data_IF_951068814856
#
_entry.id   IF_951068814856
#
_cell.length_a   1.000
_cell.length_b   1.000
_cell.length_c   1.000
_cell.angle_alpha   90.00
_cell.angle_beta   90.00
_cell.angle_gamma   90.00
#
_symmetry.space_group_name_H-M   'P 1'
#
loop_
_entity.id
_entity.type
_entity.pdbx_description
1 polymer ?
#
# COMPACT_ATOMS: atom_id res chain seq x y z
N UNK A 1 1.74 -11.18 22.55
CA UNK A 1 1.01 -12.23 22.10
C UNK A 1 0.15 -12.52 21.02
N UNK A 2 -1.05 -12.22 21.38
CA UNK A 2 -2.12 -12.26 20.32
C UNK A 2 -1.97 -11.62 19.29
N UNK A 3 -1.32 -10.39 19.08
CA UNK A 3 -1.36 -9.75 17.69
C UNK A 3 -0.38 -10.35 17.04
N UNK A 4 0.56 -11.14 17.48
CA UNK A 4 1.78 -12.11 16.54
C UNK A 4 1.11 -13.40 16.07
N UNK A 5 0.27 -14.01 16.62
CA UNK A 5 -0.55 -15.09 16.10
C UNK A 5 -1.66 -14.79 15.06
N UNK A 6 -2.22 -13.84 15.08
CA UNK A 6 -3.03 -12.77 14.60
C UNK A 6 -2.44 -12.61 12.88
N UNK A 7 -0.99 -11.73 13.12
CA UNK A 7 -0.11 -12.00 11.68
C UNK A 7 0.61 -13.14 11.37
N UNK A 8 0.51 -14.58 12.35
CA UNK A 8 0.99 -15.28 11.29
C UNK A 8 -0.44 -16.24 10.73
N UNK A 9 -0.97 -15.93 11.31
CA UNK A 9 -2.62 -16.89 10.85
C UNK A 9 -2.92 -16.26 9.60
N UNK A 10 -2.82 -14.94 9.42
CA UNK A 10 -3.04 -14.09 8.11
C UNK A 10 -1.67 -14.04 6.99
N UNK A 11 -0.21 -14.83 7.43
CA UNK A 11 0.41 -14.59 6.90
C UNK A 11 0.31 -16.15 6.12
N UNK A 12 0.21 -17.04 6.65
CA UNK A 12 -0.43 -18.30 6.05
C UNK A 12 -1.44 -18.38 5.14
N UNK A 13 -2.47 -17.81 5.67
CA UNK A 13 -3.77 -17.84 4.65
C UNK A 13 -3.57 -16.57 3.41
N UNK A 14 -2.48 -15.43 3.37
CA UNK A 14 -1.93 -14.96 2.50
C UNK A 14 -1.07 -15.63 1.26
N UNK A 15 0.15 -16.64 1.49
CA UNK A 15 0.28 -17.41 1.28
C UNK A 15 -0.05 -18.52 0.26
N UNK A 16 -0.90 -19.07 0.94
CA UNK A 16 -1.80 -19.93 0.60
C UNK A 16 -2.74 -19.62 -0.52
N UNK A 17 -3.11 -18.25 -1.15
CA UNK A 17 -3.25 -17.69 -2.13
C UNK A 17 -2.24 -16.86 -2.89
N UNK A 18 -0.68 -17.23 -2.73
CA UNK A 18 0.24 -16.14 -3.54
C UNK A 18 -0.41 -14.65 -3.32
N UNK A 19 -0.82 -14.17 -2.15
CA UNK A 19 -0.83 -12.83 -1.96
C UNK A 19 0.16 -12.33 -0.43
N UNK A 20 1.31 -11.23 -1.00
CA UNK A 20 1.93 -11.05 -0.26
C UNK A 20 1.54 -10.04 1.20
N UNK A 21 2.02 -10.58 2.41
CA UNK A 21 1.27 -9.77 3.23
C UNK A 21 2.19 -8.86 3.63
N UNK A 22 2.12 -7.67 4.14
CA UNK A 22 3.00 -6.52 4.85
C UNK A 22 1.93 -6.41 6.11
N UNK A 23 2.74 -5.54 6.97
CA UNK A 23 2.82 -5.35 7.71
C UNK A 23 2.85 -3.77 8.09
N UNK A 24 2.28 -3.54 8.91
CA UNK A 24 2.15 -1.98 8.20
C UNK A 24 3.20 -1.30 10.30
N UNK A 25 4.33 -0.42 9.97
CA UNK A 25 4.68 0.26 10.73
C UNK A 25 5.74 -0.94 11.58
N UNK A 26 5.41 -2.05 12.22
CA UNK A 26 6.27 -2.73 13.29
C UNK A 26 7.30 -3.66 12.23
N UNK A 27 8.43 -3.36 12.17
CA UNK A 27 9.22 -4.03 11.49
C UNK A 27 9.53 -5.26 12.36
N UNK A 28 9.63 -5.66 13.43
CA UNK A 28 10.30 -6.52 14.25
C UNK A 28 8.95 -7.38 13.96
N UNK A 29 7.58 -6.95 13.89
CA UNK A 29 6.33 -8.01 13.58
C UNK A 29 6.64 -8.70 12.49
N UNK A 30 7.01 -8.16 11.19
CA UNK A 30 6.91 -8.74 10.17
C UNK A 30 8.04 -9.43 10.12
N UNK A 31 9.00 -9.10 10.81
CA UNK A 31 10.68 -10.05 10.77
C UNK A 31 9.69 -11.22 12.02
N UNK A 32 9.56 -11.19 12.50
CA UNK A 32 9.06 -12.54 13.80
C UNK A 32 7.74 -13.20 13.03
N UNK A 33 6.69 -12.87 12.04
CA UNK A 33 5.99 -13.60 11.97
C UNK A 33 6.37 -14.16 10.64
N UNK A 34 7.32 -13.76 9.56
CA UNK A 34 7.92 -14.03 8.50
C UNK A 34 6.72 -13.24 7.23
N UNK A 35 6.33 -12.06 7.69
CA UNK A 35 5.54 -11.33 6.21
C UNK A 35 6.25 -10.74 5.08
N UNK A 36 5.72 -11.10 4.09
CA UNK A 36 6.81 -10.63 2.92
C UNK A 36 7.32 -8.98 2.74
N UNK A 37 6.73 -8.78 3.81
CA UNK A 37 7.55 -7.33 4.13
C UNK A 37 6.59 -6.26 5.00
N UNK A 38 7.00 -4.74 5.14
CA UNK A 38 6.69 -3.71 5.57
C UNK A 38 6.21 -2.19 5.30
N UNK A 39 5.09 -1.70 5.44
CA UNK A 39 4.69 -0.35 5.37
C UNK A 39 5.27 0.76 6.31
N UNK A 40 5.72 1.11 5.92
CA UNK A 40 6.35 2.59 6.85
C UNK A 40 5.94 3.80 6.91
N UNK A 41 5.33 4.39 7.74
CA UNK A 41 4.94 5.78 8.04
C UNK A 41 6.51 6.89 7.80
N UNK A 42 5.91 8.34 8.04
CA UNK A 42 6.94 9.20 8.87
C UNK A 42 7.57 9.13 10.10
N UNK A 43 6.75 8.42 11.03
CA UNK A 43 7.48 8.23 12.43
C UNK A 43 7.47 6.92 12.49
N UNK A 44 7.92 6.35 11.59
CA UNK A 44 8.10 4.94 11.87
C UNK A 44 9.75 4.32 11.73
N UNK A 45 9.95 3.76 11.72
CA UNK A 45 11.70 3.22 11.24
C UNK A 45 11.91 3.52 10.07
N UNK A 46 13.40 4.16 9.58
CA UNK A 46 14.04 4.53 8.80
C UNK A 46 13.81 3.14 7.96
N UNK A 47 13.81 3.17 6.44
CA UNK A 47 13.23 2.59 5.32
C UNK A 47 14.84 1.52 4.90
N UNK A 48 16.45 2.32 5.35
CA UNK A 48 17.43 1.42 5.39
C UNK A 48 17.67 0.55 6.49
N UNK A 49 17.04 1.22 7.82
CA UNK A 49 16.83 0.21 8.70
C UNK A 49 15.86 -1.18 8.70
N UNK A 50 14.96 -1.28 8.20
CA UNK A 50 13.95 -1.82 8.10
C UNK A 50 14.52 -3.03 6.85
N UNK A 51 14.80 -2.57 6.09
CA UNK A 51 15.95 -3.17 5.03
C UNK A 51 16.78 -4.27 5.35
N UNK A 52 17.89 -3.68 6.30
CA UNK A 52 18.57 -4.00 6.92
C UNK A 52 17.83 -5.50 8.48
N UNK A 53 17.45 -5.07 8.62
CA UNK A 53 16.21 -6.16 9.50
C UNK A 53 15.62 -6.90 8.66
N UNK A 54 15.00 -6.93 7.98
CA UNK A 54 14.28 -7.76 7.15
C UNK A 54 15.17 -8.40 6.07
N UNK A 55 15.63 -7.50 5.20
CA UNK A 55 16.76 -8.37 4.18
C UNK A 55 16.22 -7.93 2.75
N UNK A 56 17.38 -7.69 1.81
CA UNK A 56 17.06 -7.43 0.72
C UNK A 56 15.51 -7.63 -0.34
N UNK A 57 15.30 -9.43 0.01
CA UNK A 57 14.06 -9.86 -0.76
C UNK A 57 12.53 -9.12 0.22
N UNK A 58 12.74 -8.54 1.13
CA UNK A 58 11.55 -8.24 1.71
C UNK A 58 11.10 -7.00 0.85
N UNK A 59 9.74 -6.56 0.81
CA UNK A 59 9.40 -5.51 0.32
C UNK A 59 9.09 -4.30 1.48
N UNK A 60 9.82 -3.39 0.95
CA UNK A 60 9.35 -2.45 1.75
C UNK A 60 9.22 -0.80 1.23
N UNK A 61 7.18 -0.83 1.24
CA UNK A 61 6.70 0.43 0.99
C UNK A 61 6.73 1.35 1.77
N UNK A 62 6.23 2.81 1.38
CA UNK A 62 6.32 3.61 2.53
C UNK A 62 5.46 5.04 2.02
N UNK A 63 4.43 5.86 3.06
CA UNK A 63 4.05 6.77 2.70
C UNK A 63 4.24 7.93 2.23
N UNK A 64 4.18 8.47 1.31
CA UNK A 64 4.49 10.11 0.64
C UNK A 64 3.48 10.68 0.54
N UNK A 65 2.37 10.47 1.41
CA UNK A 65 1.56 11.66 1.55
C UNK A 65 1.35 12.18 0.42
N UNK A 66 1.43 13.95 0.48
CA UNK A 66 0.75 14.43 -0.79
C UNK A 66 2.04 15.03 -1.28
N UNK A 67 3.05 14.59 -0.96
CA UNK A 67 4.83 15.07 -1.10
C UNK A 67 5.67 14.37 -1.80
N UNK A 68 5.64 14.91 -2.98
CA UNK A 68 6.29 14.31 -4.44
C UNK A 68 8.18 14.45 -4.25
N UNK A 69 8.02 15.42 -3.18
CA UNK A 69 9.68 15.54 -2.70
C UNK A 69 10.25 14.33 -1.83
N UNK A 70 9.20 14.23 -0.48
CA UNK A 70 9.29 12.80 -0.14
C UNK A 70 9.50 11.98 -0.85
N UNK A 71 8.81 11.64 -1.96
CA UNK A 71 8.74 10.68 -3.17
C UNK A 71 10.09 10.56 -3.69
N UNK A 72 10.34 11.34 -4.38
CA UNK A 72 11.89 11.05 -4.82
C UNK A 72 12.56 11.10 -4.11
N UNK A 73 13.20 10.95 -2.49
CA UNK A 73 13.82 10.96 -1.69
C UNK A 73 13.91 9.25 -1.55
N UNK A 74 12.38 8.85 -1.29
CA UNK A 74 12.37 7.49 -0.84
C UNK A 74 12.06 6.44 -1.98
N UNK A 75 12.40 6.65 -2.95
CA UNK A 75 12.62 6.21 -4.08
C UNK A 75 13.93 5.89 -4.92
N UNK A 76 14.87 7.00 -4.45
CA UNK A 76 16.15 7.24 -4.40
C UNK A 76 16.86 5.93 -3.50
N UNK A 77 16.45 6.43 -2.10
CA UNK A 77 16.73 5.09 -0.98
C UNK A 77 16.41 3.65 -1.48
N UNK A 78 15.84 3.16 -2.06
CA UNK A 78 15.44 2.05 -2.57
C UNK A 78 14.01 1.35 -1.79
N UNK A 79 13.04 2.25 -1.74
CA UNK A 79 11.72 1.93 -1.36
C UNK A 79 11.14 1.48 -2.82
N UNK A 80 10.41 0.10 -2.61
CA UNK A 80 10.25 -0.81 -2.96
C UNK A 80 8.41 -0.53 -3.68
N UNK A 81 7.53 0.43 -3.27
CA UNK A 81 6.50 1.01 -3.52
C UNK A 81 6.49 2.23 -3.15
N UNK A 82 5.49 3.69 -3.38
CA UNK A 82 5.08 4.74 -2.73
C UNK A 82 3.77 4.51 -2.77
N UNK A 83 3.23 4.97 -1.20
CA UNK A 83 1.89 5.32 -1.41
C UNK A 83 1.10 7.14 -1.11
N UNK A 84 0.28 7.25 -1.92
CA UNK A 84 -0.20 8.56 -1.79
C UNK A 84 -0.99 8.87 -1.34
N UNK A 85 -1.53 9.87 -0.33
CA UNK A 85 -2.94 9.96 0.12
C UNK A 85 -3.17 10.92 1.28
N UNK A 86 -4.12 11.71 2.11
CA UNK A 86 -5.24 11.01 1.04
C UNK A 86 -5.79 11.75 0.39
N UNK A 87 -6.74 10.75 -0.48
CA UNK A 87 -7.03 11.53 -2.14
C UNK A 87 -8.47 11.81 -1.77
N UNK A 88 -9.55 11.10 -0.96
CA UNK A 88 -10.68 11.89 -0.62
C UNK A 88 -11.15 11.53 1.02
N UNK A 89 -12.05 12.24 1.61
CA UNK A 89 -12.45 12.37 2.82
C UNK A 89 -12.32 10.54 3.52
N UNK A 90 -12.01 10.38 4.51
CA UNK A 90 -12.18 9.12 5.14
C UNK A 90 -12.50 9.09 6.82
N UNK A 91 -13.25 8.21 7.01
CA UNK A 91 -13.71 7.90 8.41
C UNK A 91 -12.94 7.18 9.41
N UNK A 92 -11.87 6.29 8.36
CA UNK A 92 -10.68 5.66 9.09
C UNK A 92 -9.59 6.38 9.90
N UNK A 93 -9.05 8.04 9.02
CA UNK A 93 -7.95 8.32 9.56
C UNK A 93 -8.54 9.95 8.97
N UNK A 94 -8.74 10.59 10.25
CA UNK A 94 -8.34 12.22 9.94
C UNK A 94 -7.22 12.80 9.25
N UNK A 95 -6.95 13.36 8.25
CA UNK A 95 -5.78 13.84 7.87
C UNK A 95 -5.93 15.32 7.21
N UNK A 96 -4.88 15.79 7.46
CA UNK A 96 -5.43 17.69 6.74
C UNK A 96 -4.25 17.83 5.32
N UNK A 97 -3.58 16.01 5.09
CA UNK A 97 -2.75 16.10 3.65
C UNK A 97 -3.72 15.57 2.83
N UNK A 98 -3.79 15.80 1.67
CA UNK A 98 -4.71 15.87 0.33
C UNK A 98 -3.63 15.78 -0.67
N UNK A 99 -3.97 14.22 -1.13
CA UNK A 99 -3.07 13.95 -2.64
C UNK A 99 -4.16 14.30 -3.75
N UNK A 100 -3.33 14.62 -4.69
CA UNK A 100 -4.16 15.01 -6.17
C UNK A 100 -3.81 14.05 -7.31
N UNK A 101 -4.61 13.55 -8.42
CA UNK A 101 -4.49 13.28 -9.36
C UNK A 101 -3.21 14.03 -10.24
N UNK A 102 -2.89 14.88 -10.03
CA UNK A 102 -1.99 15.57 -10.26
C UNK A 102 -0.49 14.60 -9.95
N UNK A 103 -0.67 14.61 -8.89
CA UNK A 103 0.74 14.00 -8.20
C UNK A 103 1.12 12.60 -8.47
N UNK A 104 0.00 11.80 -8.63
CA UNK A 104 0.15 10.77 -9.37
C UNK A 104 0.68 10.18 -10.45
N UNK A 105 0.48 11.58 -11.73
CA UNK A 105 0.89 11.83 -12.78
C UNK A 105 2.60 11.70 -12.82
N UNK A 106 2.65 13.26 -11.78
CA UNK A 106 3.83 13.47 -11.85
C UNK A 106 4.90 12.31 -10.84
N UNK A 107 4.33 11.59 -10.17
CA UNK A 107 5.20 10.08 -10.04
C UNK A 107 5.40 8.84 -10.29
N UNK A 108 4.73 8.63 -11.47
CA UNK A 108 5.00 7.92 -12.33
C UNK A 108 6.71 7.89 -13.03
N UNK A 109 7.67 9.32 -13.52
CA UNK A 109 8.55 8.97 -13.38
C UNK A 109 9.49 8.82 -12.48
N UNK A 110 9.14 8.63 -11.43
CA UNK A 110 10.09 7.69 -10.39
C UNK A 110 10.12 6.08 -10.77
N UNK A 111 9.06 5.30 -11.59
CA UNK A 111 9.56 4.16 -11.92
C UNK A 111 9.65 3.25 -11.03
N UNK A 112 8.67 3.50 -9.62
CA UNK A 112 8.19 2.32 -8.68
C UNK A 112 6.95 2.19 -8.67
N UNK A 113 6.10 1.21 -8.39
CA UNK A 113 4.99 1.24 -8.14
C UNK A 113 3.69 2.35 -7.31
N UNK A 114 3.06 2.59 -7.80
CA UNK A 114 2.15 3.68 -7.33
C UNK A 114 0.80 3.55 -6.23
N UNK A 115 0.84 3.27 -5.11
CA UNK A 115 -0.57 3.33 -4.36
C UNK A 115 -1.24 4.39 -4.25
N UNK A 116 -2.23 4.49 -4.12
CA UNK A 116 -3.64 5.41 -4.05
C UNK A 116 -4.35 5.02 -2.91
N UNK A 117 -4.30 5.81 -1.49
CA UNK A 117 -5.27 5.46 -0.44
C UNK A 117 -5.82 6.67 0.37
N UNK A 118 -6.85 6.52 0.77
CA UNK A 118 -7.61 7.90 1.55
C UNK A 118 -8.74 7.84 0.81
N UNK A 119 -9.98 7.40 1.36
CA UNK A 119 -11.64 7.60 1.01
C UNK A 119 -11.45 7.04 -0.29
N UNK A 120 -11.49 6.05 -0.72
CA UNK A 120 -11.71 5.88 -2.09
C UNK A 120 -12.88 4.54 -1.99
N UNK A 121 -13.68 4.41 -3.11
CA UNK A 121 -14.65 4.07 -3.16
C UNK A 121 -14.51 3.69 -4.67
N UNK A 122 -15.14 2.47 -5.53
CA UNK A 122 -15.29 1.98 -6.95
C UNK A 122 -15.74 2.98 -7.54
N UNK A 123 -16.50 4.21 -7.28
CA UNK A 123 -16.89 5.06 -7.83
C UNK A 123 -15.81 6.51 -8.76
N UNK A 124 -14.79 6.46 -7.14
CA UNK A 124 -13.93 7.61 -7.19
C UNK A 124 -12.32 7.19 -8.00
N UNK A 125 -12.73 5.71 -7.86
CA UNK A 125 -11.46 5.13 -7.96
C UNK A 125 -10.57 5.02 -9.26
N UNK A 126 -11.24 5.13 -10.33
CA UNK A 126 -11.08 5.00 -12.24
C UNK A 126 -10.51 6.16 -12.59
N UNK A 127 -10.21 7.76 -11.46
CA UNK A 127 -9.57 8.51 -12.25
C UNK A 127 -8.06 8.67 -11.69
N UNK A 128 -7.61 7.80 -10.40
CA UNK A 128 -6.91 7.55 -9.71
C UNK A 128 -6.04 6.97 -10.48
N UNK A 129 -6.67 5.61 -11.14
CA UNK A 129 -5.84 4.56 -11.85
C UNK A 129 -5.34 5.32 -13.45
N UNK A 130 -6.23 6.12 -14.11
CA UNK A 130 -5.81 6.73 -14.86
C UNK A 130 -4.95 8.06 -15.06
N UNK A 131 -4.91 8.06 -13.48
CA UNK A 131 -3.35 9.03 -13.38
C UNK A 131 -2.06 8.38 -13.17
N UNK A 132 -2.26 7.04 -13.06
CA UNK A 132 -1.07 5.87 -13.01
C UNK A 132 -0.95 5.42 -11.50
N UNK A 133 -1.84 5.24 -10.92
CA UNK A 133 -2.28 4.36 -9.61
C UNK A 133 -2.13 2.95 -10.11
N UNK A 134 -0.82 2.22 -9.73
CA UNK A 134 -0.62 0.83 -10.12
C UNK A 134 -1.72 -0.05 -8.72
N UNK A 135 -1.88 0.63 -8.22
CA UNK A 135 -2.49 -0.13 -6.47
C UNK A 135 -3.49 0.89 -5.91
N UNK A 136 -4.98 0.10 -5.34
CA UNK A 136 -5.20 1.07 -4.72
C UNK A 136 -5.55 0.45 -3.25
N UNK A 137 -5.43 1.13 -2.14
CA UNK A 137 -5.43 0.60 -1.06
C UNK A 137 -6.63 1.11 -0.43
N UNK A 138 -7.86 0.36 0.14
CA UNK A 138 -8.80 0.72 0.64
C UNK A 138 -8.98 -0.69 1.84
N UNK A 139 -9.63 0.00 3.15
CA UNK A 139 -10.54 -0.59 4.20
C UNK A 139 -11.87 -0.76 3.78
N UNK A 140 -12.60 0.41 4.03
CA UNK A 140 -14.13 0.40 4.46
C UNK A 140 -14.86 -0.24 3.20
N UNK A 141 -14.32 0.64 2.13
CA UNK A 141 -14.68 -0.10 0.58
C UNK A 141 -15.30 -1.35 0.23
N UNK A 142 -14.07 -1.89 1.09
CA UNK A 142 -14.65 -3.74 1.36
C UNK A 142 -14.56 -4.31 2.21
N UNK A 143 -14.39 -3.98 3.32
CA UNK A 143 -14.30 -4.94 4.80
C UNK A 143 -15.44 -4.07 5.40
N UNK A 144 -16.21 -3.47 4.84
CA UNK A 144 -17.46 -2.58 6.09
C UNK A 144 -18.54 -2.99 4.56
N UNK A 145 -18.52 -3.94 3.76
CA UNK A 145 -19.90 -4.37 3.06
C UNK A 145 -20.21 -5.16 3.18
N UNK A 146 -21.33 -6.01 3.23
CA UNK A 146 -22.16 -7.04 3.47
C UNK A 146 -21.62 -8.08 2.79
N UNK A 147 -21.58 -8.06 1.43
CA UNK A 147 -20.34 -9.09 0.25
C UNK A 147 -18.68 -8.44 0.45
N UNK A 148 -18.48 -8.67 0.76
CA UNK A 148 -16.87 -8.29 1.08
C UNK A 148 -15.92 -8.70 -0.59
N UNK A 149 -16.46 -10.16 -0.83
CA UNK A 149 -15.81 -10.67 -1.96
C UNK A 149 -16.53 -10.16 -3.31
N UNK A 150 -17.82 -9.50 -3.32
CA UNK A 150 -17.71 -9.14 -4.75
C UNK A 150 -17.39 -7.16 -4.43
N UNK A 151 -17.14 -6.68 -3.51
CA UNK A 151 -16.66 -5.31 -3.13
C UNK A 151 -15.14 -5.16 -3.57
N UNK A 152 -15.04 -6.58 -3.15
CA UNK A 152 -13.46 -6.25 -4.01
C UNK A 152 -12.98 -6.95 -5.45
N UNK A 153 -14.00 -7.37 -5.75
CA UNK A 153 -13.88 -7.96 -6.88
C UNK A 153 -14.63 -6.95 -8.10
N UNK A 154 -15.44 -6.03 -7.83
CA UNK A 154 -15.27 -4.29 -8.45
C UNK A 154 -14.01 -3.35 -8.21
N UNK A 155 -13.17 -3.85 -7.41
CA UNK A 155 -11.78 -2.55 -7.29
C UNK A 155 -10.72 -3.44 -8.67
N UNK A 156 -10.99 -4.93 -8.17
CA UNK A 156 -10.14 -5.62 -9.75
C UNK A 156 -10.46 -5.45 -11.14
N UNK A 157 -11.94 -5.09 -11.02
CA UNK A 157 -12.47 -4.73 -12.75
C UNK A 157 -11.63 -3.42 -13.44
N UNK A 158 -11.17 -3.01 -12.54
CA UNK A 158 -10.63 -1.41 -12.63
C UNK A 158 -8.93 -1.68 -12.95
N UNK A 159 -8.27 -3.13 -13.32
CA UNK A 159 -7.17 -3.21 -13.73
C UNK A 159 -7.23 -4.12 -14.46
N UNK A 160 -7.91 -4.36 -15.46
CA UNK A 160 -8.34 -5.69 -16.86
C UNK A 160 -6.86 -6.23 -17.21
N UNK A 161 -5.63 -5.44 -16.84
CA UNK A 161 -4.03 -5.85 -17.70
C UNK A 161 -3.21 -6.40 -16.59
N UNK A 162 -3.81 -6.59 -15.06
CA UNK A 162 -3.02 -7.57 -13.93
C UNK A 162 -2.37 -8.52 -14.08
N UNK A 163 -2.47 -9.09 -15.34
CA UNK A 163 -2.50 -10.55 -15.32
C UNK A 163 -0.90 -10.13 -15.81
N UNK A 164 -0.70 -8.92 -16.58
CA UNK A 164 0.74 -8.83 -17.33
C UNK A 164 1.62 -7.96 -16.62
N UNK A 165 1.23 -7.35 -15.40
CA UNK A 165 2.31 -6.32 -14.79
C UNK A 165 2.93 -6.64 -13.33
N UNK A 166 2.55 -8.09 -12.85
CA UNK A 166 2.62 -8.50 -11.94
C UNK A 166 3.81 -9.89 -12.30
N UNK A 167 4.98 -9.61 -12.77
CA UNK A 167 5.75 -10.53 -12.90
C UNK A 167 7.43 -9.57 -12.12
#
# INVERSE_FOLDING_TARGET
ARRAAEARALVDLCSAHDVPLLVNDDVELARACGAAGVHLGEDDADLPSARAALGGSAIVGVSCYDSLERARALAAAGADYLAFGAFFPSSSKATTRHATPLLLRQAVALRRPLVAIGGITPDNAPQLVEAGADCLAVISAVFARPDIEAAARRFATLFPDADSHCR
#
